data_IF_567101828444
#
_entry.id   IF_567101828444
#
_cell.length_a   1.000
_cell.length_b   1.000
_cell.length_c   1.000
_cell.angle_alpha   90.00
_cell.angle_beta   90.00
_cell.angle_gamma   90.00
#
_symmetry.space_group_name_H-M   'P 1'
#
loop_
_entity.id
_entity.type
_entity.pdbx_description
1 polymer ?
#
# COMPACT_ATOMS: atom_id res chain seq x y z
N UNK A 1 0.85 25.26 -54.07
CA UNK A 1 -0.27 24.23 -54.29
C UNK A 1 -0.10 23.53 -53.44
N UNK A 2 -0.98 23.66 -51.98
CA UNK A 2 -2.03 24.62 -51.93
C UNK A 2 -3.80 23.59 -51.65
N UNK A 3 -4.00 23.90 -50.46
CA UNK A 3 -5.49 22.93 -49.59
C UNK A 3 -4.84 22.64 -48.94
N UNK A 4 -4.69 22.29 -47.42
CA UNK A 4 -5.53 23.41 -46.40
C UNK A 4 -7.15 22.62 -46.47
N UNK A 5 -7.25 22.14 -45.48
CA UNK A 5 -8.72 22.12 -44.36
C UNK A 5 -8.44 22.22 -42.99
N UNK A 6 -9.14 22.90 -42.25
CA UNK A 6 -9.01 23.73 -41.02
C UNK A 6 -10.56 23.08 -40.57
N UNK A 7 -11.05 22.69 -39.07
CA UNK A 7 -11.95 22.64 -38.30
C UNK A 7 -11.97 23.07 -36.93
N UNK A 8 -12.13 23.67 -36.06
CA UNK A 8 -13.21 24.68 -36.25
C UNK A 8 -13.63 24.55 -35.27
N UNK A 9 -13.52 25.20 -33.68
CA UNK A 9 -14.13 25.46 -32.62
C UNK A 9 -15.42 26.21 -32.45
N UNK A 10 -16.30 25.86 -32.08
CA UNK A 10 -17.03 27.49 -31.57
C UNK A 10 -17.41 27.07 -29.92
N UNK A 11 -16.72 28.27 -29.37
CA UNK A 11 -17.12 28.78 -27.96
C UNK A 11 -18.53 29.46 -28.44
N UNK A 12 -19.34 29.72 -27.07
CA UNK A 12 -20.44 30.39 -27.35
C UNK A 12 -20.62 31.17 -25.67
N UNK A 13 -20.47 32.07 -25.67
CA UNK A 13 -20.50 33.24 -24.65
C UNK A 13 -21.71 34.41 -24.77
N UNK A 14 -22.15 34.56 -24.39
CA UNK A 14 -22.93 36.07 -23.94
C UNK A 14 -24.89 35.86 -24.45
N UNK A 15 -25.10 36.84 -22.82
CA UNK A 15 -26.05 37.56 -22.92
C UNK A 15 -27.35 37.42 -23.18
N UNK A 16 -28.39 37.65 -22.42
CA UNK A 16 -28.66 38.67 -21.14
C UNK A 16 -29.84 39.20 -21.40
N UNK A 17 -30.44 39.96 -19.81
CA UNK A 17 -31.47 40.49 -19.90
C UNK A 17 -32.35 40.32 -18.14
N UNK A 18 -31.23 41.02 -17.19
CA UNK A 18 -32.20 42.04 -16.32
C UNK A 18 -33.79 41.77 -15.85
N UNK A 19 -34.48 41.87 -15.31
CA UNK A 19 -35.49 43.02 -14.53
C UNK A 19 -35.64 42.73 -12.75
N UNK A 20 -35.10 43.83 -12.07
CA UNK A 20 -35.17 43.49 -10.64
C UNK A 20 -36.28 44.07 -10.09
N UNK A 21 -36.50 43.78 -8.62
CA UNK A 21 -37.66 44.70 -7.97
C UNK A 21 -36.84 45.10 -6.26
N UNK A 22 -36.91 45.81 -5.92
CA UNK A 22 -36.90 46.77 -4.77
C UNK A 22 -37.35 46.11 -3.66
N UNK A 23 -36.36 46.91 -2.24
CA UNK A 23 -36.74 47.48 -1.44
C UNK A 23 -37.72 47.36 -0.11
N UNK A 24 -37.26 46.56 1.24
CA UNK A 24 -37.88 47.53 2.74
C UNK A 24 -36.97 47.36 3.79
N UNK A 25 -35.81 48.01 4.32
CA UNK A 25 -35.80 48.54 5.49
C UNK A 25 -36.96 48.50 6.65
N UNK A 26 -37.05 47.86 7.94
CA UNK A 26 -37.40 48.58 9.04
C UNK A 26 -36.37 48.36 10.37
N UNK A 27 -36.53 49.90 11.05
CA UNK A 27 -35.44 50.42 12.17
C UNK A 27 -35.87 50.02 13.25
N UNK A 28 -35.19 49.62 14.35
CA UNK A 28 -34.79 49.68 15.64
C UNK A 28 -35.71 49.86 16.68
N UNK A 29 -35.18 49.31 17.88
CA UNK A 29 -35.19 49.45 19.06
C UNK A 29 -34.40 49.61 20.09
N UNK A 30 -33.53 50.58 20.77
CA UNK A 30 -32.70 50.59 22.11
C UNK A 30 -33.79 50.96 23.47
N UNK A 31 -32.83 50.16 24.57
CA UNK A 31 -32.76 51.13 26.01
C UNK A 31 -32.41 49.68 26.37
N UNK A 32 -31.53 50.07 27.42
CA UNK A 32 -30.88 50.84 28.68
C UNK A 32 -31.00 49.92 30.30
N UNK A 33 -30.42 49.57 30.61
CA UNK A 33 -29.46 49.44 32.29
C UNK A 33 -30.39 49.31 33.13
N UNK A 34 -29.50 48.51 34.03
CA UNK A 34 -29.50 47.98 35.24
C UNK A 34 -28.82 47.03 35.62
N UNK A 35 -27.48 46.77 36.18
CA UNK A 35 -26.53 47.38 37.61
C UNK A 35 -26.26 46.16 38.48
N UNK A 36 -25.79 45.54 38.93
CA UNK A 36 -24.98 45.24 40.74
C UNK A 36 -24.81 43.49 40.46
N UNK A 37 -23.76 42.72 40.59
CA UNK A 37 -23.09 42.63 41.94
C UNK A 37 -21.94 41.88 41.36
N UNK A 38 -20.79 42.20 42.54
CA UNK A 38 -19.50 41.68 42.20
C UNK A 38 -19.94 40.09 42.95
N UNK A 39 -18.30 39.39 42.24
CA UNK A 39 -17.86 38.07 42.93
C UNK A 39 -16.38 37.45 42.54
N UNK A 40 -15.41 38.11 42.74
CA UNK A 40 -14.28 37.73 42.16
C UNK A 40 -14.20 36.28 41.94
N UNK A 41 -13.50 35.63 41.04
CA UNK A 41 -12.83 34.13 41.14
C UNK A 41 -11.45 34.35 40.13
N UNK A 42 -10.62 33.98 41.07
CA UNK A 42 -9.24 33.73 40.65
C UNK A 42 -8.78 33.58 39.35
N UNK A 43 -8.43 34.32 38.52
CA UNK A 43 -7.73 33.88 37.31
C UNK A 43 -6.38 32.60 37.19
N UNK A 44 -7.05 31.56 37.07
CA UNK A 44 -6.29 30.41 36.39
C UNK A 44 -5.52 30.35 35.14
N UNK A 45 -4.28 30.98 34.89
CA UNK A 45 -3.66 30.89 33.70
C UNK A 45 -4.18 29.51 32.45
N UNK A 46 -4.96 30.03 31.52
CA UNK A 46 -5.57 29.13 30.34
C UNK A 46 -4.18 28.32 29.98
N UNK A 47 -4.30 27.15 30.79
CA UNK A 47 -3.88 25.53 29.75
C UNK A 47 -5.07 25.81 29.00
N UNK A 48 -4.67 26.53 27.52
CA UNK A 48 -5.34 26.00 25.89
C UNK A 48 -4.52 24.60 25.94
N UNK A 49 -5.05 23.32 26.71
CA UNK A 49 -5.11 22.22 26.23
C UNK A 49 -6.16 22.24 24.88
N UNK A 50 -5.31 22.60 23.69
CA UNK A 50 -5.85 22.21 23.14
C UNK A 50 -6.02 20.94 22.90
N UNK A 51 -7.27 20.13 23.00
CA UNK A 51 -8.11 18.85 22.75
C UNK A 51 -7.56 18.50 21.54
N UNK A 52 -6.13 18.38 20.74
CA UNK A 52 -6.03 17.32 19.29
C UNK A 52 -6.67 16.46 19.58
N UNK A 53 -8.07 16.08 19.19
CA UNK A 53 -8.74 14.78 18.92
C UNK A 53 -7.67 14.77 17.41
N UNK A 54 -7.08 14.16 17.45
CA UNK A 54 -6.07 13.54 16.69
C UNK A 54 -7.00 12.92 15.55
N UNK A 55 -7.92 13.26 14.51
CA UNK A 55 -8.34 12.49 13.65
C UNK A 55 -8.27 11.45 12.91
N UNK A 56 -7.09 10.98 12.73
CA UNK A 56 -6.13 10.31 12.47
C UNK A 56 -5.49 9.32 12.42
N UNK A 57 -4.53 8.15 13.02
CA UNK A 57 -3.81 7.72 13.34
C UNK A 57 -2.66 7.90 11.93
N UNK A 58 -1.23 7.25 12.32
CA UNK A 58 -0.32 7.19 11.26
C UNK A 58 0.62 5.82 11.38
N UNK A 59 0.58 5.25 10.22
CA UNK A 59 1.18 4.10 9.88
C UNK A 59 2.77 4.55 9.08
N UNK A 60 3.75 4.34 9.74
CA UNK A 60 5.40 4.16 9.14
C UNK A 60 5.91 2.89 9.21
N UNK A 61 5.70 2.67 7.73
CA UNK A 61 6.45 1.14 7.80
C UNK A 61 7.96 1.58 6.75
N UNK A 62 9.01 1.22 6.96
CA UNK A 62 10.47 1.15 6.87
C UNK A 62 11.23 -0.09 6.60
N UNK A 63 12.14 -0.31 5.92
CA UNK A 63 12.57 -1.93 5.72
C UNK A 63 13.19 -1.93 4.63
N UNK A 64 13.12 -3.73 4.15
CA UNK A 64 13.34 -4.05 2.85
C UNK A 64 13.09 -5.15 2.49
N UNK A 65 12.76 -6.08 1.36
CA UNK A 65 13.20 -6.97 0.26
C UNK A 65 14.39 -7.19 0.03
N UNK A 66 14.91 -8.83 1.42
CA UNK A 66 15.90 -8.82 1.21
C UNK A 66 16.56 -9.77 0.26
N UNK A 67 15.90 -10.96 0.15
CA UNK A 67 16.33 -11.89 -0.47
C UNK A 67 15.08 -13.13 -0.78
N UNK A 68 15.32 -13.56 -2.24
CA UNK A 68 14.42 -15.09 -2.35
C UNK A 68 15.74 -16.05 -2.47
N UNK A 69 15.14 -16.99 -1.57
CA UNK A 69 15.76 -18.67 -1.67
C UNK A 69 14.34 -19.49 -2.59
N UNK A 70 14.97 -20.62 -3.28
CA UNK A 70 14.51 -21.30 -3.70
C UNK A 70 15.04 -22.56 -3.68
N UNK A 71 14.45 -23.86 -3.32
CA UNK A 71 14.93 -25.33 -2.75
C UNK A 71 15.52 -26.17 -3.93
N UNK A 72 15.27 -25.41 -4.83
CA UNK A 72 15.95 -26.15 -6.19
C UNK A 72 16.84 -24.96 -6.97
N UNK A 73 16.70 -24.29 -6.75
CA UNK A 73 17.22 -23.63 -7.34
C UNK A 73 16.14 -22.66 -8.77
N UNK A 74 16.49 -21.32 -9.20
CA UNK A 74 15.43 -21.09 -9.77
C UNK A 74 15.33 -21.00 -11.67
N UNK A 75 14.61 -21.66 -12.01
CA UNK A 75 14.25 -22.09 -13.42
C UNK A 75 14.87 -20.81 -14.50
N UNK A 76 15.34 -19.60 -13.74
CA UNK A 76 15.70 -18.85 -14.69
C UNK A 76 16.79 -17.69 -14.23
N UNK A 77 18.17 -17.19 -15.06
CA UNK A 77 19.17 -17.07 -14.96
C UNK A 77 18.94 -15.87 -13.75
N UNK A 78 17.89 -14.40 -14.09
CA UNK A 78 17.84 -13.27 -13.35
C UNK A 78 16.63 -13.24 -12.57
N UNK A 79 16.41 -12.99 -11.54
CA UNK A 79 15.26 -13.04 -10.86
C UNK A 79 15.26 -11.22 -10.42
N UNK A 80 13.87 -10.79 -10.24
CA UNK A 80 13.55 -9.43 -9.88
C UNK A 80 12.17 -9.63 -9.47
N UNK A 81 11.69 -8.73 -8.76
CA UNK A 81 10.45 -8.63 -8.05
C UNK A 81 9.97 -7.32 -8.21
N UNK A 82 8.53 -7.37 -8.40
CA UNK A 82 7.99 -5.69 -8.49
C UNK A 82 6.59 -5.94 -7.59
N UNK A 83 7.04 -5.01 -6.48
CA UNK A 83 6.46 -4.57 -5.34
C UNK A 83 5.08 -3.81 -5.78
N UNK A 84 4.05 -4.08 -4.62
CA UNK A 84 2.71 -3.02 -4.56
C UNK A 84 2.17 -3.13 -3.35
N UNK A 85 2.00 -1.55 -2.78
CA UNK A 85 1.72 -1.42 -1.72
C UNK A 85 -0.45 -1.74 -1.67
N UNK A 86 -0.69 -2.11 -1.23
CA UNK A 86 -2.34 -2.02 -1.48
C UNK A 86 -3.20 -1.60 0.08
N UNK A 87 -3.97 -1.09 0.34
CA UNK A 87 -4.69 -0.72 1.27
C UNK A 87 -6.33 0.07 1.14
N UNK A 88 -7.22 -0.13 2.09
CA UNK A 88 -8.32 -0.04 1.56
C UNK A 88 -8.65 1.36 1.86
N UNK A 89 -9.55 1.35 1.47
CA UNK A 89 -10.11 2.83 0.99
C UNK A 89 -9.90 4.19 1.80
N UNK A 90 -10.02 3.94 3.44
CA UNK A 90 -9.40 4.90 4.58
C UNK A 90 -8.08 5.04 4.52
N UNK A 91 -7.54 3.97 4.06
CA UNK A 91 -5.71 4.69 4.11
C UNK A 91 -5.23 5.32 3.20
N UNK A 92 -4.86 6.70 3.55
CA UNK A 92 -4.38 7.13 2.46
C UNK A 92 -2.68 7.20 2.59
N UNK A 93 -1.90 7.03 1.67
CA UNK A 93 -0.44 7.16 1.25
C UNK A 93 0.43 8.60 1.00
N UNK A 94 0.55 8.97 2.40
CA UNK A 94 1.21 10.33 2.87
C UNK A 94 2.34 10.32 2.01
N UNK A 95 2.92 9.62 1.93
CA UNK A 95 4.76 9.44 2.00
C UNK A 95 5.29 8.40 0.88
N UNK A 96 6.52 7.87 0.32
CA UNK A 96 6.63 6.78 -0.28
C UNK A 96 6.28 6.47 -1.24
N UNK A 97 6.98 5.43 -2.37
CA UNK A 97 6.66 4.89 -3.31
C UNK A 97 5.25 3.85 -3.23
N UNK A 98 4.40 3.71 -3.66
CA UNK A 98 3.04 2.85 -3.98
C UNK A 98 3.68 1.72 -4.30
N UNK A 99 4.31 1.59 -5.65
CA UNK A 99 4.67 0.54 -6.30
C UNK A 99 6.41 0.69 -6.64
N UNK A 100 6.89 -0.54 -6.85
CA UNK A 100 8.55 -0.34 -7.28
C UNK A 100 8.84 -1.61 -8.04
N UNK A 101 10.00 -1.64 -8.18
CA UNK A 101 10.93 -3.12 -8.83
C UNK A 101 12.28 -2.90 -8.35
N UNK A 102 12.40 -4.51 -8.30
CA UNK A 102 13.35 -4.63 -7.82
C UNK A 102 15.25 -4.40 -8.76
N UNK A 103 15.90 -4.53 -8.07
CA UNK A 103 17.59 -4.90 -9.44
C UNK A 103 17.16 -6.31 -9.76
N UNK A 104 17.65 -6.72 -10.85
CA UNK A 104 18.05 -7.82 -11.19
C UNK A 104 19.28 -8.61 -10.48
N UNK A 105 18.67 -9.72 -9.80
CA UNK A 105 19.72 -10.48 -8.86
C UNK A 105 20.05 -11.88 -9.50
N UNK A 106 20.66 -12.57 -9.51
CA UNK A 106 20.90 -14.21 -9.88
C UNK A 106 22.26 -14.83 -8.68
N UNK A 107 21.65 -15.98 -8.32
CA UNK A 107 22.94 -16.80 -7.57
C UNK A 107 23.76 -18.02 -8.45
N UNK A 108 23.88 -17.01 -9.79
CA UNK A 108 24.59 -17.99 -10.91
C UNK A 108 26.04 -18.44 -10.40
N UNK A 109 26.76 -17.34 -9.74
CA UNK A 109 27.98 -17.67 -9.44
C UNK A 109 28.13 -18.89 -8.06
N UNK A 110 27.20 -19.12 -7.39
CA UNK A 110 27.05 -19.87 -6.69
C UNK A 110 26.22 -20.82 -6.43
N UNK A 111 26.04 -21.97 -5.11
CA UNK A 111 25.08 -23.02 -5.20
C UNK A 111 23.77 -22.56 -5.68
N UNK A 112 23.23 -23.84 -6.02
CA UNK A 112 21.73 -23.36 -6.91
C UNK A 112 20.77 -23.08 -6.11
N UNK A 113 20.52 -23.29 -4.62
CA UNK A 113 20.40 -22.68 -3.36
C UNK A 113 20.66 -21.34 -2.73
N UNK A 114 22.01 -21.14 -3.23
CA UNK A 114 21.74 -19.39 -2.22
C UNK A 114 21.20 -18.47 -2.50
N UNK A 115 20.67 -17.86 -2.08
CA UNK A 115 20.20 -16.64 -1.46
C UNK A 115 20.17 -15.29 -2.77
N UNK A 116 19.31 -15.86 -3.29
CA UNK A 116 18.99 -14.31 -4.26
C UNK A 116 18.72 -12.89 -3.74
N UNK A 117 20.02 -12.15 -3.30
CA UNK A 117 19.98 -11.18 -3.04
C UNK A 117 19.48 -8.80 -3.55
N UNK A 118 18.15 -8.71 -3.21
CA UNK A 118 17.67 -8.04 -3.74
C UNK A 118 17.91 -6.49 -2.86
N UNK A 119 18.40 -6.26 -1.21
CA UNK A 119 18.10 -5.72 -0.38
C UNK A 119 17.42 -3.99 -0.71
N UNK A 120 16.08 -4.22 -1.29
CA UNK A 120 15.21 -3.43 -1.63
C UNK A 120 14.37 -2.28 -0.77
N UNK A 121 15.09 -1.42 -0.66
CA UNK A 121 14.80 -0.62 0.67
C UNK A 121 12.80 0.20 -0.09
N UNK A 122 12.46 -0.47 1.25
CA UNK A 122 10.80 0.06 1.33
C UNK A 122 10.43 0.74 2.50
N UNK A 123 10.17 2.13 2.23
CA UNK A 123 9.88 3.30 2.92
C UNK A 123 8.32 3.69 2.82
N UNK A 124 7.31 3.64 3.62
CA UNK A 124 6.12 4.22 3.45
C UNK A 124 5.40 5.17 4.83
N UNK A 125 4.86 5.89 4.98
CA UNK A 125 3.84 6.49 5.43
C UNK A 125 2.24 6.29 5.14
N UNK A 126 1.26 6.32 5.60
CA UNK A 126 0.19 6.08 5.98
C UNK A 126 -0.39 6.60 6.82
N UNK A 127 -1.72 6.93 6.89
CA UNK A 127 -2.76 8.06 7.33
C UNK A 127 -3.93 7.19 7.63
N UNK A 128 -4.78 6.74 8.29
CA UNK A 128 -6.27 6.49 8.49
C UNK A 128 -7.04 6.89 9.91
N UNK A 129 -7.91 6.36 9.75
CA UNK A 129 -8.99 6.71 10.33
C UNK A 129 -9.68 5.49 11.83
N UNK A 130 -9.66 4.44 10.55
CA UNK A 130 -10.24 3.14 10.68
C UNK A 130 -9.18 2.64 10.58
N UNK A 131 -8.98 1.18 10.73
CA UNK A 131 -7.43 -0.27 11.01
C UNK A 131 -8.42 -0.92 9.61
N UNK A 132 -9.81 -0.74 9.28
CA UNK A 132 -10.17 -1.47 8.06
C UNK A 132 -9.69 -1.59 7.25
N UNK A 133 -8.77 -2.60 6.13
CA UNK A 133 -8.62 -2.58 5.20
C UNK A 133 -7.27 -2.42 5.13
N UNK A 134 -6.81 -3.19 6.35
CA UNK A 134 -5.52 -2.64 6.65
C UNK A 134 -4.06 -3.06 5.35
N UNK A 135 -3.27 -2.17 5.54
CA UNK A 135 -1.71 -2.18 4.49
C UNK A 135 -1.42 -3.63 4.39
N UNK A 136 -1.17 -4.09 3.28
CA UNK A 136 -0.57 -4.94 2.61
C UNK A 136 0.72 -4.53 1.29
N UNK A 137 1.70 -5.70 1.83
CA UNK A 137 2.61 -5.54 0.56
C UNK A 137 2.50 -6.56 -0.18
N UNK A 138 1.94 -6.61 -1.82
CA UNK A 138 2.09 -7.18 -3.11
C UNK A 138 3.17 -7.73 -3.46
N UNK A 139 4.25 -8.60 -3.73
CA UNK A 139 5.36 -8.97 -4.26
C UNK A 139 4.75 -9.80 -5.40
N UNK A 140 5.48 -9.77 -6.47
CA UNK A 140 5.40 -10.15 -8.11
C UNK A 140 6.81 -10.88 -8.11
N UNK A 141 7.05 -12.05 -8.34
CA UNK A 141 8.42 -12.36 -8.84
C UNK A 141 8.32 -12.97 -10.31
N UNK A 142 9.51 -12.53 -10.61
CA UNK A 142 9.96 -12.86 -12.15
C UNK A 142 11.24 -13.08 -12.52
N UNK A 143 11.29 -14.03 -12.87
CA UNK A 143 12.27 -14.65 -13.70
C UNK A 143 12.87 -14.12 -15.44
N UNK A 144 14.16 -13.67 -15.65
CA UNK A 144 14.59 -13.58 -17.01
C UNK A 144 15.18 -14.27 -17.50
N UNK A 145 15.63 -14.93 -18.60
CA UNK A 145 16.85 -15.59 -19.36
C UNK A 145 17.58 -14.40 -19.52
N UNK A 146 18.79 -14.19 -20.28
CA UNK A 146 19.93 -13.27 -21.16
C UNK A 146 19.40 -13.21 -22.21
N UNK A 147 18.18 -13.87 -22.85
CA UNK A 147 17.43 -13.44 -23.81
C UNK A 147 16.28 -12.35 -23.94
N UNK A 148 15.63 -11.76 -22.25
CA UNK A 148 14.94 -10.74 -22.28
C UNK A 148 13.43 -11.42 -21.96
N UNK A 149 13.43 -12.40 -22.60
CA UNK A 149 11.99 -12.84 -21.97
C UNK A 149 11.70 -12.94 -20.24
N UNK A 150 10.65 -12.17 -19.86
CA UNK A 150 10.18 -12.42 -18.56
C UNK A 150 9.32 -13.42 -18.63
N UNK A 151 8.87 -14.47 -17.42
CA UNK A 151 8.54 -15.59 -16.62
C UNK A 151 7.88 -15.58 -15.51
N UNK A 152 6.57 -15.61 -14.86
CA UNK A 152 6.27 -15.41 -13.91
C UNK A 152 7.08 -15.99 -12.85
N UNK A 153 7.46 -16.31 -11.80
CA UNK A 153 8.00 -17.51 -10.97
C UNK A 153 7.15 -17.48 -9.72
N UNK A 154 5.98 -16.25 -9.07
CA UNK A 154 4.85 -16.38 -8.32
C UNK A 154 4.45 -15.27 -8.10
N UNK A 155 4.16 -15.29 -6.72
CA UNK A 155 3.68 -14.02 -5.42
C UNK A 155 3.82 -14.21 -4.39
N UNK A 156 4.16 -13.06 -3.84
CA UNK A 156 4.33 -13.66 -2.15
C UNK A 156 3.33 -12.24 -1.21
N UNK A 157 2.82 -12.23 -0.45
CA UNK A 157 2.05 -11.26 -0.07
C UNK A 157 2.09 -10.84 1.66
N UNK A 158 2.06 -10.34 2.15
CA UNK A 158 2.45 -10.00 4.01
C UNK A 158 1.68 -8.95 4.22
N UNK A 159 1.01 -8.78 5.48
CA UNK A 159 0.25 -8.20 6.05
C UNK A 159 1.51 -6.59 6.84
N UNK A 160 1.15 -5.56 6.19
CA UNK A 160 2.08 -4.43 7.10
C UNK A 160 1.16 -4.31 8.45
N UNK A 161 1.51 -4.27 9.59
CA UNK A 161 2.68 -4.55 10.11
C UNK A 161 2.48 -5.90 10.84
N UNK A 162 3.97 -6.40 10.68
CA UNK A 162 4.80 -7.76 10.60
C UNK A 162 4.32 -7.21 12.35
N UNK A 163 3.50 -7.73 12.58
CA UNK A 163 3.59 -7.68 14.27
C UNK A 163 4.02 -9.53 14.80
N UNK A 164 4.29 -9.68 15.70
CA UNK A 164 4.90 -11.00 16.29
C UNK A 164 5.60 -11.75 15.38
N UNK A 165 6.48 -11.49 14.40
CA UNK A 165 8.17 -11.69 14.25
C UNK A 165 8.90 -12.27 15.18
N UNK A 166 8.82 -12.37 16.63
CA UNK A 166 9.76 -13.51 17.40
C UNK A 166 9.73 -14.43 17.00
N UNK A 167 11.00 -14.59 16.14
CA UNK A 167 11.45 -16.02 16.03
C UNK A 167 12.47 -16.15 17.41
N UNK A 168 12.47 -17.00 18.32
CA UNK A 168 13.38 -17.63 19.31
C UNK A 168 14.39 -18.04 18.66
N UNK A 169 15.22 -17.30 18.18
CA UNK A 169 16.59 -18.03 17.72
C UNK A 169 17.73 -16.81 18.81
N UNK A 170 17.74 -18.07 19.70
CA UNK A 170 18.82 -17.32 20.61
C UNK A 170 20.10 -16.82 19.29
N UNK A 171 21.08 -15.65 19.43
CA UNK A 171 21.97 -15.29 18.57
C UNK A 171 22.16 -14.15 17.62
N UNK A 172 20.39 -14.14 17.04
CA UNK A 172 20.62 -13.25 16.08
C UNK A 172 19.49 -11.33 16.26
N UNK A 173 20.44 -10.41 16.07
CA UNK A 173 20.00 -9.19 16.46
C UNK A 173 18.71 -8.90 16.18
N UNK A 174 17.83 -8.18 16.66
CA UNK A 174 16.21 -7.88 16.70
C UNK A 174 15.60 -7.35 15.08
N UNK A 175 16.12 -7.93 14.01
CA UNK A 175 15.79 -7.79 12.78
C UNK A 175 13.90 -8.53 13.07
N UNK A 176 13.41 -8.32 12.71
CA UNK A 176 12.15 -8.57 12.43
C UNK A 176 11.89 -9.57 10.66
N UNK A 177 12.40 -10.90 11.10
CA UNK A 177 12.43 -11.16 9.54
C UNK A 177 10.88 -11.69 9.47
N UNK A 178 10.25 -11.42 8.19
CA UNK A 178 9.46 -12.15 7.60
C UNK A 178 9.47 -12.71 6.49
N UNK A 179 9.32 -14.36 6.64
CA UNK A 179 9.74 -15.37 5.39
C UNK A 179 8.50 -15.43 5.04
N UNK A 180 8.28 -15.47 3.81
CA UNK A 180 6.85 -15.84 3.10
C UNK A 180 6.67 -16.42 1.74
N UNK A 181 6.07 -17.80 1.42
CA UNK A 181 6.53 -18.60 0.19
C UNK A 181 5.99 -17.95 -0.42
N UNK A 182 6.57 -18.08 -2.01
CA UNK A 182 6.04 -17.74 -3.95
C UNK A 182 5.12 -18.91 -4.05
N UNK A 183 4.01 -18.02 -3.93
CA UNK A 183 3.11 -18.93 -4.63
C UNK A 183 2.90 -18.35 -6.64
N UNK A 184 3.22 -20.06 -6.39
CA UNK A 184 2.91 -19.93 -8.32
C UNK A 184 1.27 -20.37 -8.66
N UNK A 185 0.26 -19.76 -9.36
CA UNK A 185 -0.96 -20.26 -9.57
C UNK A 185 -0.75 -21.30 -10.39
N UNK A 186 -1.50 -22.29 -9.74
CA UNK A 186 -1.44 -23.77 -11.09
C UNK A 186 -2.92 -23.55 -11.60
N UNK A 187 -2.84 -24.34 -12.89
CA UNK A 187 -4.34 -24.18 -13.72
C UNK A 187 -5.08 -25.23 -13.34
N UNK A 188 -6.65 -24.94 -13.38
CA UNK A 188 -7.52 -25.82 -12.87
C UNK A 188 -7.48 -27.21 -13.12
N UNK A 189 -7.19 -27.50 -14.67
CA UNK A 189 -7.02 -28.33 -15.11
C UNK A 189 -5.88 -29.26 -15.74
N UNK A 190 -5.79 -30.05 -15.67
CA UNK A 190 -4.26 -31.02 -16.05
C UNK A 190 -4.03 -31.11 -17.62
N UNK A 191 -4.85 -30.72 -18.51
CA UNK A 191 -4.94 -30.18 -19.45
C UNK A 191 -4.62 -29.14 -19.94
N UNK A 192 -4.53 -28.13 -18.74
CA UNK A 192 -3.89 -26.60 -18.82
C UNK A 192 -2.82 -26.81 -18.48
N UNK A 193 -1.90 -27.60 -17.93
CA UNK A 193 -0.75 -28.13 -17.40
C UNK A 193 0.03 -28.63 -18.75
N UNK A 194 -0.67 -29.50 -19.82
CA UNK A 194 -0.52 -29.95 -20.94
C UNK A 194 -0.56 -28.60 -21.76
N UNK A 195 -1.34 -27.81 -21.90
CA UNK A 195 -1.41 -26.97 -23.09
C UNK A 195 -0.52 -25.51 -22.71
N UNK A 196 -0.18 -25.29 -21.28
CA UNK A 196 0.70 -24.14 -20.77
C UNK A 196 2.22 -24.66 -21.18
N UNK A 197 2.39 -25.91 -21.07
CA UNK A 197 3.98 -26.87 -21.16
C UNK A 197 3.64 -26.56 -22.89
N UNK A 198 2.87 -27.19 -23.87
CA UNK A 198 2.53 -27.14 -24.88
C UNK A 198 3.26 -25.55 -25.73
N UNK A 199 1.76 -25.00 -24.90
CA UNK A 199 2.20 -23.35 -25.47
C UNK A 199 3.69 -22.52 -24.70
N UNK A 200 4.04 -23.23 -23.90
CA UNK A 200 4.51 -22.30 -23.02
C UNK A 200 4.55 -20.54 -22.51
N UNK A 201 3.28 -21.23 -22.23
CA UNK A 201 2.13 -20.01 -21.29
C UNK A 201 2.18 -20.34 -20.25
N UNK A 202 2.58 -19.32 -19.35
CA UNK A 202 2.58 -19.39 -18.26
C UNK A 202 0.87 -18.87 -17.70
N UNK A 203 0.55 -19.97 -16.32
CA UNK A 203 -0.79 -19.14 -15.98
C UNK A 203 0.02 -17.78 -14.91
N UNK A 204 -0.64 -16.72 -15.64
CA UNK A 204 -0.58 -15.82 -14.61
C UNK A 204 -2.03 -15.07 -14.22
N UNK A 205 -2.54 -14.39 -12.94
CA UNK A 205 -3.05 -13.85 -12.59
C UNK A 205 -3.57 -12.86 -12.99
N UNK A 206 -4.72 -12.55 -13.68
CA UNK A 206 -5.58 -11.40 -14.77
C UNK A 206 -5.00 -10.40 -13.66
N UNK A 207 -5.50 -10.53 -12.21
CA UNK A 207 -5.48 -9.33 -11.30
C UNK A 207 -4.76 -9.99 -10.07
N UNK A 208 -3.59 -9.69 -9.64
CA UNK A 208 -2.79 -10.27 -8.44
C UNK A 208 -3.53 -9.85 -7.20
N UNK A 209 -4.36 -9.00 -6.80
CA UNK A 209 -5.04 -8.09 -6.10
C UNK A 209 -6.07 -9.13 -5.68
N UNK A 210 -6.47 -9.98 -5.86
CA UNK A 210 -7.09 -10.64 -5.54
C UNK A 210 -6.83 -11.98 -4.34
N UNK A 211 -5.30 -12.12 -4.50
CA UNK A 211 -4.44 -12.95 -3.61
C UNK A 211 -5.00 -12.32 -2.13
N UNK A 212 -5.21 -10.88 -1.67
CA UNK A 212 -5.53 -9.95 -1.23
C UNK A 212 -6.65 -10.28 -0.12
N UNK A 213 -7.57 -10.73 -1.18
CA UNK A 213 -8.52 -10.60 -0.41
C UNK A 213 -9.27 -12.15 -0.53
N UNK A 214 -9.59 -12.65 0.96
CA UNK A 214 -9.75 -14.00 1.66
C UNK A 214 -11.36 -14.27 0.61
N UNK A 215 -11.98 -13.85 0.55
CA UNK A 215 -12.98 -14.07 -0.39
C UNK A 215 -12.71 -14.18 -1.72
N UNK A 216 -11.91 -13.77 -2.45
CA UNK A 216 -11.75 -14.17 -4.00
C UNK A 216 -10.82 -15.19 -3.92
N UNK A 217 -9.81 -15.05 -3.12
CA UNK A 217 -9.24 -16.18 -3.14
C UNK A 217 -9.57 -17.45 -3.03
N UNK A 218 -11.16 -17.76 -2.78
CA UNK A 218 -11.74 -19.13 -2.48
C UNK A 218 -11.51 -19.83 -4.25
N UNK A 219 -11.19 -20.84 -4.04
CA UNK A 219 -10.90 -21.93 -5.66
C UNK A 219 -9.63 -21.50 -6.46
N UNK A 220 -8.53 -20.70 -6.11
CA UNK A 220 -7.36 -20.44 -6.23
C UNK A 220 -6.73 -21.66 -6.22
N UNK A 221 -5.78 -22.64 -7.15
CA UNK A 221 -4.87 -23.41 -6.58
C UNK A 221 -3.62 -22.70 -6.87
N UNK A 222 -2.48 -23.04 -5.75
CA UNK A 222 -1.38 -22.48 -6.02
C UNK A 222 -0.36 -23.20 -5.69
N UNK A 223 0.50 -23.96 -6.08
CA UNK A 223 1.94 -24.29 -5.21
C UNK A 223 2.88 -23.74 -4.66
N UNK A 224 3.29 -23.85 -3.73
CA UNK A 224 4.39 -23.06 -3.11
C UNK A 224 6.02 -23.59 -3.36
N UNK A 225 6.23 -22.38 -4.17
CA UNK A 225 7.96 -22.80 -4.80
C UNK A 225 9.19 -21.51 -4.45
N UNK A 226 9.33 -21.86 -3.19
CA UNK A 226 10.62 -20.77 -2.76
C UNK A 226 9.92 -20.19 -1.60
N UNK A 227 10.91 -18.94 -0.95
CA UNK A 227 10.33 -18.19 0.18
C UNK A 227 11.24 -17.02 0.13
N UNK A 228 10.68 -15.97 -0.03
CA UNK A 228 10.92 -14.35 0.21
C UNK A 228 10.93 -13.60 1.71
N UNK A 229 12.16 -13.23 1.88
CA UNK A 229 12.37 -12.83 3.20
C UNK A 229 12.59 -11.46 2.63
N UNK A 230 12.04 -10.38 4.37
CA UNK A 230 11.51 -9.46 4.55
C UNK A 230 12.26 -8.87 5.89
N UNK A 231 12.55 -7.85 5.82
CA UNK A 231 13.11 -7.09 6.76
C UNK A 231 12.36 -5.91 6.98
N UNK A 232 11.54 -5.87 8.22
CA UNK A 232 10.30 -4.66 8.12
C UNK A 232 9.73 -4.44 9.21
N UNK A 233 9.95 -3.02 9.81
CA UNK A 233 9.31 -2.26 11.08
C UNK A 233 8.32 -1.17 10.79
N UNK A 234 7.39 -1.10 11.58
CA UNK A 234 6.30 0.15 11.89
C UNK A 234 6.39 0.28 13.16
N UNK A 235 5.88 1.70 12.74
CA UNK A 235 5.90 2.98 13.89
C UNK A 235 4.22 3.10 13.54
N UNK A 236 3.61 2.79 14.28
CA UNK A 236 2.41 3.84 14.62
C UNK A 236 2.22 4.88 15.58
N UNK A 237 1.69 6.14 15.18
CA UNK A 237 1.12 7.16 16.34
C UNK A 237 0.26 7.75 16.00
N UNK A 238 -0.49 8.43 17.44
CA UNK A 238 -1.98 8.84 17.34
C UNK A 238 -3.16 7.73 17.53
N UNK A 239 -3.23 6.34 16.96
CA UNK A 239 -3.74 5.28 17.33
C UNK A 239 -4.17 5.03 18.80
N UNK A 240 -3.60 6.01 19.23
CA UNK A 240 -4.18 5.87 21.45
C UNK A 240 -5.76 6.59 21.42
N UNK A 241 -5.09 7.87 20.42
CA UNK A 241 -6.00 9.04 20.41
C UNK A 241 -7.48 8.52 19.88
N UNK A 242 -7.52 7.53 19.04
CA UNK A 242 -8.79 7.23 18.41
C UNK A 242 -9.28 5.67 19.22
N UNK A 243 -8.85 5.79 20.84
CA UNK A 243 -9.53 4.35 21.46
C UNK A 243 -8.47 3.39 21.18
N UNK A 244 -7.53 3.24 19.73
CA UNK A 244 -6.56 1.74 19.92
C UNK A 244 -5.63 1.82 20.68
N UNK A 245 -5.57 0.62 20.94
CA UNK A 245 -4.12 -0.21 22.02
C UNK A 245 -3.72 -1.26 21.35
N UNK A 246 -2.78 -0.85 20.38
CA UNK A 246 -2.09 -1.94 19.79
C UNK A 246 -0.67 -2.17 20.17
N UNK A 247 -0.35 -1.51 21.48
CA UNK A 247 0.43 -2.04 22.20
C UNK A 247 1.00 -1.70 23.72
N UNK A 248 0.84 -2.03 24.33
CA UNK A 248 1.51 -1.60 25.81
C UNK A 248 2.51 -2.40 25.87
#
# INVERSE_FOLDING_TARGET
>A
NSETTATGYPSNATSGRDSGRKQKHKKAKTNTAGAASAASTEEHPMDAETKCTASYFSLCISGQIVSATFPLGPDREYVYCRYELVAGADWQLVSGPQHGLTQMATNKSGHFNDKIIFNMPIEVTYKSTSPFGWPQLLVTVFGSNGSGRETLLGYAHVHLPVFGSRRHVAEAEPSVLAETPILLPKPPNMLGDITSWLLRRQPELKDPKVLLDSFKCKGLSMESYGTLEFQLHSIMRGARKLGYHWHA
#
